data_IF_963508564666
#
_entry.id   IF_963508564666
#
_cell.length_a   1.000
_cell.length_b   1.000
_cell.length_c   1.000
_cell.angle_alpha   90.00
_cell.angle_beta   90.00
_cell.angle_gamma   90.00
#
_symmetry.space_group_name_H-M   'P 1'
#
loop_
_entity.id
_entity.type
_entity.pdbx_description
1 polymer ?
#
# COMPACT_ATOMS: atom_id res chain seq x y z
N UNK A 1 -20.17 18.20 21.82
CA UNK A 1 -18.69 18.29 20.77
C UNK A 1 -18.87 19.12 19.59
N UNK A 2 -17.73 20.23 19.73
CA UNK A 2 -18.13 21.00 18.67
C UNK A 2 -17.49 20.98 17.70
N UNK A 3 -17.82 21.46 16.31
CA UNK A 3 -17.15 21.53 15.10
C UNK A 3 -15.63 21.46 15.21
N UNK A 4 -15.21 22.29 16.20
CA UNK A 4 -13.63 22.02 16.23
C UNK A 4 -13.04 20.84 16.76
N UNK A 5 -13.91 20.05 17.28
CA UNK A 5 -13.13 18.79 17.99
C UNK A 5 -13.01 17.87 17.03
N UNK A 6 -14.28 17.57 15.91
CA UNK A 6 -13.96 16.87 14.69
C UNK A 6 -13.43 17.14 14.16
N UNK A 7 -13.12 18.15 13.67
CA UNK A 7 -12.12 19.25 12.29
C UNK A 7 -10.15 18.88 13.00
N UNK A 8 -10.20 18.59 14.63
CA UNK A 8 -8.71 18.20 15.29
C UNK A 8 -8.69 16.89 15.07
N UNK A 9 -9.49 16.11 15.26
CA UNK A 9 -9.20 14.40 14.92
C UNK A 9 -9.30 13.78 14.09
N UNK A 10 -9.69 14.43 12.38
CA UNK A 10 -9.19 14.60 11.27
C UNK A 10 -8.49 14.47 10.59
N UNK A 11 -7.88 15.71 11.14
CA UNK A 11 -6.41 16.26 10.69
C UNK A 11 -5.92 15.13 11.40
N UNK A 12 -5.36 14.83 12.59
CA UNK A 12 -4.63 13.66 13.33
C UNK A 12 -4.72 12.40 12.73
N UNK A 13 -6.27 12.23 12.30
CA UNK A 13 -6.48 10.63 12.18
C UNK A 13 -5.83 11.06 9.82
N UNK A 14 -4.94 11.78 9.63
CA UNK A 14 -5.01 12.15 8.37
C UNK A 14 -3.26 12.45 8.66
N UNK A 15 -2.56 12.54 9.25
CA UNK A 15 -1.26 12.85 9.49
C UNK A 15 -0.56 11.65 9.00
N UNK A 16 -0.78 10.50 9.80
CA UNK A 16 -0.19 8.94 8.72
C UNK A 16 0.02 9.32 6.94
N UNK A 17 -1.43 9.70 6.40
CA UNK A 17 -1.40 9.74 4.86
C UNK A 17 -0.53 10.68 4.63
N UNK A 18 -0.17 12.28 5.11
CA UNK A 18 0.87 12.47 4.61
C UNK A 18 2.09 12.10 4.73
N UNK A 19 2.71 11.12 5.81
CA UNK A 19 3.78 10.42 5.66
C UNK A 19 4.05 9.26 5.16
N UNK A 20 2.99 8.61 4.59
CA UNK A 20 2.77 7.93 3.22
C UNK A 20 3.05 8.33 1.96
N UNK A 21 2.28 9.44 1.72
CA UNK A 21 2.83 10.27 0.06
C UNK A 21 4.50 10.56 0.42
N UNK A 22 4.94 11.57 1.68
CA UNK A 22 6.39 11.43 2.17
C UNK A 22 7.00 10.26 1.05
N UNK A 23 6.98 9.53 2.11
CA UNK A 23 7.43 8.10 2.03
C UNK A 23 7.57 7.76 0.34
N UNK A 24 6.21 8.03 -0.22
CA UNK A 24 6.33 7.01 -1.24
C UNK A 24 6.78 8.13 -2.67
N UNK A 25 6.95 9.33 -2.32
CA UNK A 25 7.78 10.60 -2.77
C UNK A 25 9.34 10.15 -2.54
N UNK A 26 9.93 9.83 -1.97
CA UNK A 26 11.39 9.27 -1.35
C UNK A 26 11.45 8.38 -2.28
N UNK A 27 10.29 6.90 -2.06
CA UNK A 27 10.73 6.04 -3.21
C UNK A 27 11.07 6.31 -4.85
N UNK A 28 10.26 7.06 -4.85
CA UNK A 28 10.49 7.62 -6.79
C UNK A 28 11.63 8.19 -6.57
N UNK A 29 12.50 9.34 -5.65
CA UNK A 29 13.68 9.70 -5.71
C UNK A 29 14.94 8.41 -5.32
N UNK A 30 14.68 7.00 -5.08
CA UNK A 30 15.35 6.39 -4.62
C UNK A 30 16.09 6.55 -3.25
N UNK A 31 15.02 7.01 -2.61
CA UNK A 31 15.74 7.79 -0.79
C UNK A 31 15.17 6.99 -0.52
N UNK A 32 15.41 5.51 -0.39
CA UNK A 32 15.09 4.27 0.73
C UNK A 32 14.80 4.60 2.29
N UNK A 33 16.08 5.48 2.48
CA UNK A 33 16.40 5.57 4.30
C UNK A 33 15.23 6.89 4.74
N UNK A 34 14.75 7.79 3.99
CA UNK A 34 13.94 8.76 4.48
C UNK A 34 12.44 8.23 3.86
N UNK A 35 12.47 7.30 2.71
CA UNK A 35 10.89 6.63 2.96
C UNK A 35 10.58 5.72 3.86
N UNK A 36 11.50 5.06 4.31
CA UNK A 36 11.38 4.29 5.70
C UNK A 36 11.44 4.44 6.76
N UNK A 37 11.63 5.65 7.45
CA UNK A 37 11.49 6.35 8.46
C UNK A 37 9.98 7.48 8.32
N UNK A 38 9.76 7.95 6.74
CA UNK A 38 8.41 8.56 6.93
C UNK A 38 7.43 7.32 7.18
N UNK A 39 7.79 6.04 6.50
CA UNK A 39 6.60 4.97 6.83
C UNK A 39 6.20 4.36 8.17
N UNK A 40 7.76 4.19 9.11
CA UNK A 40 7.56 3.72 10.01
C UNK A 40 6.74 4.92 10.89
N UNK A 41 6.78 6.16 10.56
CA UNK A 41 6.16 7.18 11.52
C UNK A 41 4.78 7.23 11.01
N UNK A 42 4.11 6.84 9.94
CA UNK A 42 2.79 6.80 9.15
C UNK A 42 2.04 5.22 10.07
N UNK A 43 2.97 4.45 10.61
CA UNK A 43 2.72 2.94 11.06
C UNK A 43 2.58 3.28 12.55
N UNK A 44 3.38 4.11 13.03
CA UNK A 44 3.15 4.78 14.70
C UNK A 44 2.13 4.92 14.87
N UNK A 45 1.86 6.17 14.32
CA UNK A 45 0.39 7.06 14.13
C UNK A 45 -0.92 6.45 13.65
N UNK A 46 -1.43 5.05 13.49
CA UNK A 46 -2.33 4.47 13.47
C UNK A 46 -2.59 2.74 13.20
N UNK A 47 -3.01 2.09 14.49
CA UNK A 47 -3.73 0.87 14.36
C UNK A 47 -4.72 0.73 13.51
N UNK A 48 -5.31 1.27 13.36
CA UNK A 48 -7.20 1.43 12.49
C UNK A 48 -6.65 0.57 11.03
N UNK A 49 -5.12 0.93 10.47
CA UNK A 49 -5.71 0.39 9.23
C UNK A 49 -4.27 0.11 8.68
N UNK A 50 -4.45 -1.11 7.98
CA UNK A 50 -2.55 -1.84 7.66
C UNK A 50 -2.18 -1.66 6.83
N UNK A 51 -2.75 -0.13 6.34
CA UNK A 51 -1.76 0.11 4.65
C UNK A 51 -0.64 0.78 5.23
N UNK A 52 -0.24 1.35 6.75
CA UNK A 52 1.08 1.73 6.43
C UNK A 52 2.14 0.58 6.40
N UNK A 53 1.79 -0.06 7.45
CA UNK A 53 2.41 -1.31 7.02
C UNK A 53 2.61 -2.10 6.47
N UNK A 54 1.40 -2.10 5.48
CA UNK A 54 1.73 -2.69 4.17
C UNK A 54 3.06 -1.64 3.00
N UNK A 55 2.86 -0.67 3.30
CA UNK A 55 3.94 0.58 2.85
C UNK A 55 5.31 0.60 3.21
N UNK A 56 5.26 0.03 4.82
CA UNK A 56 6.12 -0.29 5.23
C UNK A 56 7.42 -1.35 4.52
N UNK A 57 6.05 -2.46 4.30
CA UNK A 57 6.94 -3.60 3.92
C UNK A 57 7.24 -3.20 2.46
N UNK A 58 6.63 -2.50 1.25
CA UNK A 58 7.14 -2.00 -0.07
C UNK A 58 8.51 -1.16 0.18
N UNK A 59 8.35 -0.06 1.28
CA UNK A 59 9.91 0.72 1.54
C UNK A 59 10.79 -0.37 1.54
N UNK A 60 10.45 -1.05 2.02
CA UNK A 60 11.83 -2.19 3.04
C UNK A 60 12.06 -3.10 1.70
N UNK A 61 11.18 -3.69 0.83
CA UNK A 61 11.95 -4.21 -0.40
C UNK A 61 12.30 -3.58 -1.26
N UNK A 62 11.60 -2.45 -1.80
CA UNK A 62 12.57 -1.63 -2.85
C UNK A 62 13.93 -1.14 -2.14
N UNK A 63 14.19 -1.12 -0.81
CA UNK A 63 15.65 -0.61 -0.24
C UNK A 63 16.81 -2.17 -0.08
N UNK A 64 15.80 -3.22 -0.75
CA UNK A 64 17.00 -4.65 -0.83
C UNK A 64 16.76 -5.18 0.25
N UNK A 65 16.24 -4.49 1.69
CA UNK A 65 15.84 -5.10 2.70
C UNK A 65 14.40 -6.02 2.68
N UNK A 66 15.33 -7.36 2.02
CA UNK A 66 13.89 -8.35 1.54
C UNK A 66 13.42 -9.11 2.78
N UNK A 67 14.12 -9.71 3.63
CA UNK A 67 14.20 -10.46 5.04
C UNK A 67 13.05 -9.66 5.88
N UNK A 68 13.21 -8.19 5.95
CA UNK A 68 11.99 -7.36 7.02
C UNK A 68 10.73 -7.46 6.08
N UNK A 69 10.78 -6.93 4.93
CA UNK A 69 9.74 -7.19 4.03
C UNK A 69 8.98 -8.34 3.86
N UNK A 70 9.44 -9.23 4.00
CA UNK A 70 8.65 -10.79 4.01
C UNK A 70 8.11 -10.83 5.85
N UNK A 71 9.21 -10.51 6.63
CA UNK A 71 8.48 -10.56 7.54
C UNK A 71 7.22 -9.66 7.93
N UNK A 72 7.43 -8.65 7.41
CA UNK A 72 5.70 -7.49 7.28
C UNK A 72 5.01 -8.14 6.50
N UNK A 73 5.15 -8.49 5.03
CA UNK A 73 4.05 -9.78 4.31
C UNK A 73 3.67 -10.81 5.03
N UNK A 74 4.33 -11.53 6.12
CA UNK A 74 3.52 -12.41 6.48
C UNK A 74 3.21 -12.22 7.96
N UNK A 75 3.26 -11.16 8.29
CA UNK A 75 2.20 -10.99 9.91
C UNK A 75 0.88 -10.14 8.81
N UNK A 76 0.79 -9.34 7.75
CA UNK A 76 -0.20 -9.05 6.89
C UNK A 76 -0.91 -10.50 6.55
N UNK A 77 -0.46 -11.53 6.23
CA UNK A 77 -0.91 -12.51 5.45
C UNK A 77 -1.38 -13.03 7.21
N UNK A 78 -1.04 -13.52 7.85
CA UNK A 78 -1.45 -13.76 9.28
C UNK A 78 -2.56 -13.03 9.87
N UNK A 79 -2.89 -11.86 10.32
CA UNK A 79 -3.41 -10.85 10.00
C UNK A 79 -4.75 -11.07 9.31
N UNK A 80 -5.04 -11.24 7.65
CA UNK A 80 -5.73 -11.11 7.15
C UNK A 80 -6.58 -12.39 7.12
N UNK A 81 -6.28 -13.81 8.19
CA UNK A 81 -7.08 -14.97 8.65
C UNK A 81 -7.85 -14.63 9.71
N UNK A 82 -7.72 -13.41 10.62
CA UNK A 82 -8.42 -13.17 12.12
C UNK A 82 -9.25 -12.07 11.69
N UNK A 83 -8.44 -10.63 11.07
CA UNK A 83 -9.24 -9.14 10.62
C UNK A 83 -9.39 -9.24 8.98
N UNK A 84 -10.18 -8.20 8.80
CA UNK A 84 -9.90 -7.65 7.07
C UNK A 84 -8.58 -7.26 7.15
N UNK A 85 -7.87 -7.54 6.26
CA UNK A 85 -6.68 -6.82 5.73
C UNK A 85 -7.13 -6.74 4.38
N UNK A 86 -6.60 -5.74 3.47
CA UNK A 86 -7.09 -4.69 2.25
C UNK A 86 -6.38 -5.96 1.29
N UNK A 87 -6.43 -6.71 0.45
CA UNK A 87 -5.69 -7.22 -0.81
C UNK A 87 -5.20 -6.16 -1.41
N UNK A 88 -5.13 -5.32 -1.37
CA UNK A 88 -4.58 -3.98 -2.09
C UNK A 88 -3.11 -4.20 -1.00
N UNK A 89 -3.37 -3.81 -0.12
CA UNK A 89 -1.67 -3.84 1.06
C UNK A 89 -1.07 -4.72 0.78
N UNK A 90 -1.77 -6.44 0.69
CA UNK A 90 -0.81 -7.51 0.55
C UNK A 90 -0.18 -7.31 -0.95
N UNK A 91 -0.74 -7.00 -1.91
CA UNK A 91 -0.57 -6.72 -3.15
C UNK A 91 0.84 -6.27 -3.33
N UNK A 92 0.65 -4.76 -2.43
CA UNK A 92 1.60 -3.91 -2.68
C UNK A 92 3.31 -4.60 -1.77
N UNK A 93 2.68 -5.11 -0.81
CA UNK A 93 4.19 -6.19 -0.03
C UNK A 93 4.80 -6.94 -1.51
N UNK A 94 4.06 -7.90 -2.29
CA UNK A 94 4.76 -8.97 -2.66
C UNK A 94 5.04 -8.01 -4.27
N UNK A 95 4.65 -6.69 -4.62
CA UNK A 95 4.96 -6.05 -5.66
C UNK A 95 6.43 -5.75 -5.40
N UNK A 96 6.90 -5.00 -4.06
CA UNK A 96 8.16 -4.45 -3.63
C UNK A 96 8.98 -5.56 -3.54
N UNK A 97 9.21 -6.44 -3.39
CA UNK A 97 9.71 -8.14 -3.46
C UNK A 97 10.13 -8.58 -5.07
N UNK A 98 8.96 -7.90 -5.51
CA UNK A 98 9.37 -8.47 -7.37
C UNK A 98 8.29 -9.77 -7.73
N UNK A 99 7.56 -9.91 -6.71
CA UNK A 99 6.58 -11.72 -6.88
C UNK A 99 5.26 -11.09 -7.86
N UNK A 100 5.78 -10.65 -9.10
CA UNK A 100 4.75 -10.46 -9.82
C UNK A 100 3.38 -11.05 -9.86
N UNK A 101 3.03 -12.65 -10.40
CA UNK A 101 2.22 -13.25 -10.18
C UNK A 101 1.56 -13.68 -8.74
N UNK A 102 2.17 -13.44 -7.76
CA UNK A 102 1.35 -13.07 -6.39
C UNK A 102 0.70 -11.91 -6.31
N UNK A 103 1.66 -10.79 -6.94
CA UNK A 103 0.73 -9.28 -7.13
C UNK A 103 -0.64 -9.33 -7.52
N UNK A 104 -0.22 -9.50 -8.72
CA UNK A 104 -1.46 -9.59 -9.75
C UNK A 104 -2.78 -10.25 -8.80
N UNK A 105 -2.38 -11.49 -8.33
CA UNK A 105 -3.33 -11.90 -7.84
C UNK A 105 -3.67 -11.94 -6.77
N UNK A 106 -3.20 -11.03 -5.98
CA UNK A 106 -4.04 -10.46 -4.80
C UNK A 106 -4.39 -8.86 -5.13
N UNK A 107 -4.14 -8.14 -5.98
CA UNK A 107 -5.02 -6.90 -6.91
C UNK A 107 -6.34 -7.51 -7.37
N UNK A 108 -6.35 -9.15 -8.24
CA UNK A 108 -7.53 -9.30 -8.29
C UNK A 108 -8.37 -9.97 -7.65
N UNK A 109 -8.01 -10.35 -6.03
CA UNK A 109 -8.69 -10.25 -5.19
C UNK A 109 -9.25 -9.08 -4.68
N UNK A 110 -8.06 -8.26 -4.40
CA UNK A 110 -8.67 -6.55 -4.37
C UNK A 110 -9.77 -6.02 -5.29
N UNK A 111 -9.93 -6.64 -6.37
CA UNK A 111 -11.03 -5.92 -7.52
C UNK A 111 -12.55 -6.80 -7.15
N UNK A 112 -12.08 -8.06 -6.73
CA UNK A 112 -13.63 -8.86 -6.49
C UNK A 112 -14.01 -8.23 -5.10
N UNK A 113 -13.16 -8.23 -3.64
CA UNK A 113 -13.81 -7.46 -2.48
C UNK A 113 -14.11 -6.08 -2.54
N UNK A 114 -13.63 -5.34 -3.71
CA UNK A 114 -13.93 -4.16 -3.74
C UNK A 114 -13.48 -2.91 -3.00
N UNK A 115 -11.99 -3.79 -2.31
CA UNK A 115 -11.08 -2.92 -2.09
C UNK A 115 -10.63 -1.29 -2.30
N UNK A 116 -10.77 -0.41 -1.35
CA UNK A 116 -10.99 1.27 -1.73
C UNK A 116 -10.04 1.59 -2.45
N UNK A 117 -8.89 1.08 -2.20
CA UNK A 117 -7.68 1.62 -3.08
C UNK A 117 -7.47 1.58 -4.52
N UNK A 118 -8.13 0.34 -4.68
CA UNK A 118 -8.29 -0.38 -6.28
C UNK A 118 -8.52 1.31 -6.89
N UNK A 119 -9.26 2.29 -6.65
CA UNK A 119 -9.51 3.20 -7.09
C UNK A 119 -8.41 4.06 -7.76
N UNK A 120 -7.06 3.42 -7.01
CA UNK A 120 -6.17 4.73 -7.39
C UNK A 120 -4.89 3.80 -8.43
N UNK A 121 -5.51 2.52 -9.08
CA UNK A 121 -4.80 1.66 -9.50
C UNK A 121 -3.94 2.15 -10.93
N UNK A 122 -4.61 2.84 -11.41
CA UNK A 122 -3.77 3.74 -12.57
C UNK A 122 -2.99 4.46 -11.86
N UNK A 123 -3.05 5.15 -11.20
CA UNK A 123 -2.54 6.95 -10.70
C UNK A 123 -1.27 6.50 -10.56
N UNK A 124 -1.02 5.33 -9.88
CA UNK A 124 -0.40 5.36 -8.16
C UNK A 124 1.36 4.79 -8.89
N UNK A 125 2.64 5.37 -8.97
CA UNK A 125 3.51 5.12 -9.57
C UNK A 125 4.07 3.79 -9.45
N UNK A 126 3.52 3.29 -7.89
CA UNK A 126 4.37 1.75 -7.31
C UNK A 126 3.98 0.73 -7.84
N UNK A 127 2.67 0.88 -9.27
CA UNK A 127 2.10 -0.26 -9.79
C UNK A 127 3.08 0.04 -11.59
N UNK A 128 3.97 1.36 -11.39
CA UNK A 128 4.25 1.22 -13.21
C UNK A 128 4.78 0.48 -13.68
N UNK A 129 5.52 -0.51 -12.41
CA UNK A 129 6.12 -2.08 -13.55
C UNK A 129 5.64 -3.26 -14.07
N UNK A 130 3.84 -2.92 -13.83
CA UNK A 130 2.54 -3.91 -14.14
C UNK A 130 1.92 -3.45 -15.50
N UNK A 131 2.35 -1.98 -15.63
CA UNK A 131 1.76 -0.64 -16.97
C UNK A 131 1.54 -2.06 -18.21
N UNK A 132 2.22 -2.23 -18.53
CA UNK A 132 2.19 -3.56 -20.01
C UNK A 132 2.27 -4.97 -19.71
N UNK A 133 1.69 -5.53 -18.65
CA UNK A 133 1.42 -6.67 -18.50
C UNK A 133 -0.56 -6.88 -18.66
N UNK A 134 -0.67 -8.09 -19.50
CA UNK A 134 -1.90 -8.07 -20.20
C UNK A 134 -3.01 -8.01 -18.96
N UNK A 135 -2.13 -8.92 -17.94
CA UNK A 135 -3.44 -9.51 -16.71
C UNK A 135 -4.11 -8.06 -15.97
N UNK A 136 -2.94 -6.97 -15.94
CA UNK A 136 -3.05 -5.47 -15.30
C UNK A 136 -3.81 -5.12 -15.82
N UNK A 137 -3.77 -4.70 -17.37
CA UNK A 137 -4.26 -4.13 -17.99
C UNK A 137 -5.35 -4.66 -18.36
N UNK A 138 -6.07 -5.73 -17.94
CA UNK A 138 -7.21 -6.40 -18.08
C UNK A 138 -8.06 -6.13 -16.96
N UNK A 139 -7.65 -5.67 -15.63
CA UNK A 139 -7.83 -5.59 -14.29
C UNK A 139 -7.94 -4.36 -14.58
N UNK A 140 -7.60 -3.29 -14.91
CA UNK A 140 -7.59 -2.09 -14.98
C UNK A 140 -8.96 -1.60 -15.93
N UNK A 141 -9.36 -2.20 -16.88
CA UNK A 141 -10.21 -2.34 -17.92
C UNK A 141 -11.52 -2.40 -16.93
N UNK A 142 -11.48 -3.75 -16.28
CA UNK A 142 -12.67 -4.22 -15.07
C UNK A 142 -12.84 -3.36 -13.69
N UNK A 143 -11.92 -2.53 -13.54
CA UNK A 143 -12.25 -1.04 -12.33
C UNK A 143 -12.87 0.03 -13.11
N UNK A 144 -12.82 0.23 -14.11
CA UNK A 144 -13.27 1.39 -15.11
C UNK A 144 -12.94 2.19 -15.57
N UNK A 145 -11.21 1.65 -15.62
CA UNK A 145 -10.15 2.59 -16.37
C UNK A 145 -10.46 1.95 -17.76
N UNK A 146 -10.77 2.61 -18.63
CA UNK A 146 -10.98 3.37 -20.00
C UNK A 146 -9.90 3.71 -20.41
N UNK A 147 -9.21 3.76 -21.79
CA UNK A 147 -8.47 4.32 -22.18
C UNK A 147 -9.15 5.97 -22.72
#
# INVERSE_FOLDING_TARGET
MTNEEMQKTELDSNFWLAHLFAASAYIEKGMFAQAEAEARKAQELTDASTHPKAFLGYALAKSGKHAEARAVLEDLLRLSSERYVSPYSIALVYNGLDERDKTLTWLERGYRERAPLMALLKVEPKWNNLRDVPRFQDLLRRVGFTE
#
